data_IF_586032444485
#
_entry.id   IF_586032444485
#
_cell.length_a   1.000
_cell.length_b   1.000
_cell.length_c   1.000
_cell.angle_alpha   90.00
_cell.angle_beta   90.00
_cell.angle_gamma   90.00
#
_symmetry.space_group_name_H-M   'P 1'
#
loop_
_entity.id
_entity.type
_entity.pdbx_description
1 polymer ?
#
# COMPACT_ATOMS: atom_id res chain seq x y z
N UNK A 1 -23.80 -29.46 -31.44
CA UNK A 1 -24.13 -28.69 -30.30
C UNK A 1 -22.73 -29.18 -29.70
N UNK A 2 -21.65 -27.92 -29.23
CA UNK A 2 -20.48 -28.35 -29.07
C UNK A 2 -20.91 -27.91 -27.58
N UNK A 3 -19.94 -29.26 -26.61
CA UNK A 3 -20.22 -29.22 -25.02
C UNK A 3 -18.95 -28.46 -24.98
N UNK A 4 -19.19 -27.58 -24.11
CA UNK A 4 -18.03 -27.05 -23.26
C UNK A 4 -17.34 -27.59 -22.29
N UNK A 5 -17.35 -28.77 -22.03
CA UNK A 5 -16.50 -29.97 -21.18
C UNK A 5 -15.32 -30.34 -22.01
N UNK A 6 -15.76 -30.68 -23.74
CA UNK A 6 -14.46 -30.91 -24.23
C UNK A 6 -13.12 -30.06 -24.75
N UNK A 7 -13.45 -28.63 -24.43
CA UNK A 7 -12.65 -27.58 -24.59
C UNK A 7 -11.32 -27.34 -23.57
N UNK A 8 -12.40 -27.90 -22.13
CA UNK A 8 -11.53 -27.85 -20.92
C UNK A 8 -10.33 -29.06 -20.84
N UNK A 9 -10.87 -30.58 -21.31
CA UNK A 9 -10.08 -31.38 -21.73
C UNK A 9 -8.58 -31.08 -22.63
N UNK A 10 -8.83 -30.57 -23.51
CA UNK A 10 -7.88 -30.36 -24.77
C UNK A 10 -6.68 -29.48 -24.35
N UNK A 11 -6.76 -28.25 -23.09
CA UNK A 11 -6.18 -27.74 -22.77
C UNK A 11 -4.55 -27.97 -21.84
N UNK A 12 -4.83 -29.38 -21.47
CA UNK A 12 -3.90 -29.83 -20.37
C UNK A 12 -2.36 -30.33 -21.24
N UNK A 13 -2.20 -30.15 -22.27
CA UNK A 13 -1.13 -30.70 -23.07
C UNK A 13 0.31 -29.75 -23.32
N UNK A 14 0.36 -28.56 -22.73
CA UNK A 14 1.67 -27.79 -23.56
C UNK A 14 1.53 -26.89 -22.21
N UNK A 15 3.34 -26.91 -22.05
CA UNK A 15 4.03 -26.60 -21.42
C UNK A 15 4.36 -26.63 -19.76
N UNK A 16 4.81 -28.07 -19.24
CA UNK A 16 5.27 -28.20 -18.33
C UNK A 16 6.81 -27.88 -18.19
N UNK A 17 6.90 -26.27 -18.56
CA UNK A 17 8.40 -25.54 -18.36
C UNK A 17 8.96 -26.15 -17.23
N UNK A 18 9.99 -27.03 -16.97
CA UNK A 18 11.02 -27.14 -16.03
C UNK A 18 11.08 -25.93 -14.94
N UNK A 19 10.98 -25.83 -13.71
CA UNK A 19 10.89 -25.29 -12.36
C UNK A 19 12.70 -25.46 -12.39
N UNK A 20 13.63 -24.52 -12.85
CA UNK A 20 14.76 -25.04 -12.16
C UNK A 20 15.12 -24.44 -11.12
N UNK A 21 15.80 -25.63 -10.50
CA UNK A 21 15.92 -25.81 -9.16
C UNK A 21 16.60 -24.41 -8.31
N UNK A 22 16.34 -23.41 -8.02
CA UNK A 22 16.78 -21.94 -7.61
C UNK A 22 16.66 -22.32 -6.32
N UNK A 23 15.92 -22.79 -5.67
CA UNK A 23 15.71 -22.90 -4.09
C UNK A 23 16.73 -23.55 -3.45
N UNK A 24 17.87 -23.10 -3.79
CA UNK A 24 18.36 -23.13 -2.21
C UNK A 24 19.40 -22.06 -2.08
N UNK A 25 19.21 -21.93 -0.40
CA UNK A 25 19.67 -20.55 0.19
C UNK A 25 18.87 -19.53 0.01
N UNK A 26 17.28 -19.61 0.58
CA UNK A 26 16.96 -17.76 1.21
C UNK A 26 16.60 -18.52 2.47
N UNK A 27 17.53 -18.26 3.05
CA UNK A 27 17.21 -17.54 4.52
C UNK A 27 16.45 -16.83 4.94
N UNK A 28 15.10 -16.97 4.77
CA UNK A 28 13.88 -16.06 4.70
C UNK A 28 13.46 -16.06 6.00
N UNK A 29 13.25 -15.21 6.33
CA UNK A 29 12.62 -15.38 7.95
C UNK A 29 11.55 -15.80 7.75
N UNK A 30 11.05 -16.58 8.18
CA UNK A 30 8.99 -16.77 8.19
C UNK A 30 7.99 -15.58 8.34
N UNK A 31 7.03 -15.73 7.69
CA UNK A 31 6.17 -14.53 7.65
C UNK A 31 5.93 -14.33 9.46
N UNK A 32 5.79 -15.59 9.63
CA UNK A 32 4.79 -16.01 11.01
C UNK A 32 6.37 -15.40 11.93
N UNK A 33 7.91 -15.43 11.97
CA UNK A 33 8.69 -14.80 12.35
C UNK A 33 8.91 -12.90 12.15
N UNK A 34 8.62 -12.32 10.99
CA UNK A 34 8.64 -10.91 10.51
C UNK A 34 7.06 -10.67 11.64
N UNK A 35 6.13 -11.59 11.73
CA UNK A 35 4.69 -11.23 12.21
C UNK A 35 4.79 -11.04 13.90
N UNK A 36 5.71 -12.05 14.32
CA UNK A 36 5.39 -12.19 15.52
C UNK A 36 6.66 -10.82 15.95
N UNK A 37 7.60 -9.97 15.26
CA UNK A 37 8.55 -9.41 15.58
C UNK A 37 7.84 -7.78 15.70
N UNK A 38 7.14 -7.72 15.04
CA UNK A 38 6.37 -6.50 14.82
C UNK A 38 5.59 -6.43 16.03
N UNK A 39 4.69 -7.77 16.41
CA UNK A 39 3.52 -7.58 17.78
C UNK A 39 4.14 -7.27 18.91
N UNK A 40 5.54 -7.71 19.06
CA UNK A 40 6.51 -7.63 20.12
C UNK A 40 7.09 -6.45 20.36
N UNK A 41 7.17 -5.90 19.05
CA UNK A 41 7.64 -4.61 19.61
C UNK A 41 7.07 -3.22 19.83
N UNK A 42 5.48 -3.52 19.29
CA UNK A 42 4.62 -2.21 19.76
C UNK A 42 4.09 -2.79 21.14
N UNK A 43 4.28 -3.80 21.89
CA UNK A 43 4.00 -3.84 23.23
C UNK A 43 5.05 -2.78 24.43
N UNK A 44 6.13 -2.24 23.90
CA UNK A 44 7.27 -2.26 24.98
C UNK A 44 7.50 -0.85 25.30
N UNK A 45 6.58 0.57 24.78
CA UNK A 45 6.59 2.10 25.02
C UNK A 45 5.39 2.79 25.38
N UNK A 46 4.15 1.80 26.51
CA UNK A 46 3.41 2.86 26.68
C UNK A 46 4.29 3.41 28.24
N UNK A 47 4.81 4.01 28.31
CA UNK A 47 5.05 4.92 29.66
C UNK A 47 5.10 6.48 29.36
N UNK A 48 3.89 6.98 28.54
CA UNK A 48 3.84 8.08 28.49
C UNK A 48 3.47 8.94 29.81
N UNK A 49 4.28 9.50 30.58
CA UNK A 49 4.73 10.07 31.41
C UNK A 49 3.47 11.72 31.03
N UNK A 50 2.34 12.09 31.23
CA UNK A 50 1.83 13.22 31.13
C UNK A 50 1.90 14.36 31.95
N UNK A 51 2.67 15.31 31.54
CA UNK A 51 3.31 16.42 32.05
C UNK A 51 3.34 17.55 31.29
N UNK A 52 2.05 18.37 30.99
CA UNK A 52 2.26 19.81 30.73
C UNK A 52 1.23 20.47 30.39
N UNK A 53 0.44 21.53 30.96
CA UNK A 53 -0.92 22.27 30.76
C UNK A 53 -0.12 23.17 29.71
N UNK A 54 -0.96 22.79 28.31
CA UNK A 54 -1.40 24.35 28.08
C UNK A 54 -2.86 24.34 26.98
N UNK A 55 -3.45 25.66 27.55
CA UNK A 55 -4.34 26.15 26.56
C UNK A 55 -5.55 25.08 25.92
N UNK A 56 -6.64 25.43 26.43
CA UNK A 56 -7.37 25.14 25.54
C UNK A 56 -7.97 26.07 24.66
N UNK A 57 -7.48 26.11 23.38
CA UNK A 57 -7.79 26.82 22.17
C UNK A 57 -8.47 25.38 22.08
N UNK A 58 -9.66 25.45 21.58
CA UNK A 58 -10.32 24.11 20.34
C UNK A 58 -10.24 23.23 20.28
N UNK A 59 -10.33 22.22 21.07
CA UNK A 59 -10.28 20.68 20.84
C UNK A 59 -11.16 20.21 19.61
N UNK A 60 -12.56 21.14 19.46
CA UNK A 60 -13.68 20.69 18.70
C UNK A 60 -13.25 20.91 17.45
N UNK A 61 -12.03 21.85 16.75
CA UNK A 61 -12.03 22.34 15.42
C UNK A 61 -10.91 21.57 15.24
N UNK A 62 -10.18 20.80 16.20
CA UNK A 62 -8.66 20.15 15.65
C UNK A 62 -9.45 18.73 15.64
N UNK A 63 -10.12 18.11 16.10
CA UNK A 63 -11.57 16.61 16.10
C UNK A 63 -11.75 16.67 14.03
N UNK A 64 -12.00 17.71 14.33
CA UNK A 64 -13.07 17.86 12.76
C UNK A 64 -11.87 18.41 11.69
N UNK A 65 -10.94 19.06 11.71
CA UNK A 65 -9.99 19.28 10.96
C UNK A 65 -9.07 17.70 10.97
N UNK A 66 -9.01 17.44 11.96
CA UNK A 66 -8.38 15.98 11.73
C UNK A 66 -8.94 14.66 10.92
N UNK A 67 -10.25 14.87 11.28
CA UNK A 67 -11.15 13.66 10.56
C UNK A 67 -11.48 14.31 9.02
N UNK A 68 -11.61 15.21 8.61
CA UNK A 68 -11.74 15.91 7.38
C UNK A 68 -9.86 15.57 7.11
N UNK A 69 -9.19 15.37 6.96
CA UNK A 69 -7.38 15.12 6.76
C UNK A 69 -7.58 13.73 6.41
N UNK A 70 -8.18 12.84 7.25
CA UNK A 70 -8.04 11.36 8.06
C UNK A 70 -9.33 11.04 6.41
N UNK A 71 -10.25 11.78 5.97
CA UNK A 71 -10.87 10.98 4.83
C UNK A 71 -10.38 11.38 3.34
N UNK A 72 -9.75 12.87 3.38
CA UNK A 72 -8.90 12.91 2.31
C UNK A 72 -7.97 12.19 1.58
N UNK A 73 -7.17 12.01 2.68
CA UNK A 73 -6.35 10.73 2.56
C UNK A 73 -6.83 9.52 2.29
N UNK A 74 -7.83 8.98 3.00
CA UNK A 74 -8.60 7.55 2.10
C UNK A 74 -9.52 7.83 1.03
N UNK A 75 -9.27 9.01 0.65
CA UNK A 75 -10.33 9.10 -1.05
C UNK A 75 -9.01 9.12 -1.70
N UNK A 76 -8.22 9.43 -1.73
CA UNK A 76 -7.01 9.30 -2.60
C UNK A 76 -5.98 7.94 -2.32
N UNK A 77 -6.03 7.35 -1.68
CA UNK A 77 -5.43 6.20 -1.21
C UNK A 77 -6.54 5.38 -2.57
N UNK A 78 -7.55 5.52 -2.24
CA UNK A 78 -8.98 4.85 -3.00
C UNK A 78 -8.59 5.02 -4.43
N UNK A 79 -8.95 5.93 -4.72
CA UNK A 79 -8.03 6.60 -5.90
C UNK A 79 -7.05 6.27 -6.64
N UNK A 80 -5.87 5.85 -5.90
CA UNK A 80 -4.53 5.02 -6.13
C UNK A 80 -4.68 3.74 -6.41
N UNK A 81 -5.81 2.93 -5.56
CA UNK A 81 -6.50 1.96 -5.36
C UNK A 81 -7.01 1.26 -6.66
N UNK A 82 -8.00 2.15 -7.30
CA UNK A 82 -8.83 2.26 -8.45
C UNK A 82 -7.29 2.01 -9.68
N UNK A 83 -6.66 3.40 -9.53
CA UNK A 83 -5.69 2.99 -10.67
C UNK A 83 -4.82 1.68 -11.05
N UNK A 84 -4.33 1.13 -9.93
CA UNK A 84 -3.95 -0.53 -9.97
C UNK A 84 -5.35 -1.21 -9.84
N UNK A 85 -6.48 -1.20 -10.23
CA UNK A 85 -7.40 -2.26 -10.31
C UNK A 85 -7.63 -2.99 -9.28
N UNK A 86 -6.92 -2.63 -7.77
CA UNK A 86 -7.28 -3.04 -6.46
C UNK A 86 -8.10 -2.59 -5.39
N UNK A 87 -8.48 -3.73 -4.53
CA UNK A 87 -9.24 -2.74 -3.38
C UNK A 87 -8.85 -2.03 -2.67
N UNK A 88 -9.04 -0.86 -2.09
CA UNK A 88 -8.58 0.31 -1.26
C UNK A 88 -7.61 -0.35 0.33
N UNK A 89 -8.66 -1.47 0.80
CA UNK A 89 -7.89 -1.74 1.91
C UNK A 89 -6.31 -2.82 1.92
N UNK A 90 -6.19 -3.21 0.32
CA UNK A 90 -4.99 -3.55 -0.06
C UNK A 90 -4.02 -2.83 -0.28
N UNK A 91 -4.43 -1.41 -1.11
CA UNK A 91 -3.70 -0.57 -1.13
C UNK A 91 -2.86 0.32 -0.07
N UNK A 92 -3.85 0.36 1.02
CA UNK A 92 -3.14 0.80 2.39
C UNK A 92 -2.55 -0.09 2.69
N UNK A 93 -2.58 -1.39 2.60
CA UNK A 93 -1.66 -2.06 3.83
C UNK A 93 -0.07 -2.15 2.57
N UNK A 94 -0.27 -1.95 0.64
CA UNK A 94 0.51 -1.90 0.15
C UNK A 94 1.71 -0.63 0.86
N UNK A 95 0.93 0.59 1.08
CA UNK A 95 1.59 2.22 1.33
C UNK A 95 1.80 1.56 2.77
N UNK A 96 1.72 0.98 3.54
CA UNK A 96 1.87 0.59 5.00
C UNK A 96 3.62 -0.38 4.55
N UNK A 97 3.43 -1.40 4.03
CA UNK A 97 4.22 -2.37 3.86
C UNK A 97 5.87 -1.72 3.32
N UNK A 98 5.47 -0.23 2.12
CA UNK A 98 6.25 0.70 1.36
C UNK A 98 6.57 1.53 2.41
N UNK A 99 6.27 1.77 4.17
CA UNK A 99 6.30 2.93 5.29
C UNK A 99 5.78 3.96 4.58
N UNK A 100 4.52 3.85 3.67
CA UNK A 100 4.22 5.58 2.99
C UNK A 100 2.99 5.36 4.17
N UNK A 101 2.87 6.33 4.74
CA UNK A 101 1.75 7.03 5.42
C UNK A 101 0.90 7.59 4.27
N UNK A 102 -1.01 7.08 4.67
CA UNK A 102 -1.67 7.37 3.70
C UNK A 102 -1.81 8.81 3.88
N UNK A 103 -1.73 10.29 4.72
CA UNK A 103 -1.29 11.08 4.89
C UNK A 103 -0.14 11.72 4.12
N UNK A 104 0.50 10.79 4.17
CA UNK A 104 2.24 11.58 2.83
C UNK A 104 1.57 11.66 1.37
N UNK A 105 0.43 10.68 0.89
CA UNK A 105 -0.13 11.57 -0.35
C UNK A 105 -0.67 12.92 -0.50
N UNK A 106 -0.77 13.59 0.58
CA UNK A 106 -1.54 15.10 1.21
C UNK A 106 -0.26 15.80 0.96
N UNK A 107 1.10 15.28 1.20
CA UNK A 107 2.40 16.41 1.27
C UNK A 107 2.72 16.56 0.26
N UNK A 108 2.97 17.77 -0.47
CA UNK A 108 3.92 17.70 -1.94
C UNK A 108 5.08 17.73 -1.97
N UNK A 109 6.07 17.91 -0.78
CA UNK A 109 7.06 17.52 -0.39
C UNK A 109 7.78 15.81 -0.79
N UNK A 110 6.46 15.06 -0.44
CA UNK A 110 6.76 13.76 -0.55
C UNK A 110 6.07 12.74 -2.05
N UNK A 111 5.32 13.33 -2.64
CA UNK A 111 4.35 12.96 -3.81
C UNK A 111 5.88 12.36 -4.84
N UNK A 112 6.51 13.02 -5.11
CA UNK A 112 8.11 12.49 -6.03
C UNK A 112 8.76 11.28 -5.35
N UNK A 113 8.83 10.90 -4.05
CA UNK A 113 9.35 10.23 -3.63
C UNK A 113 8.70 9.07 -3.66
N UNK A 114 6.81 9.04 -3.21
CA UNK A 114 5.59 7.72 -3.17
C UNK A 114 5.71 7.43 -4.93
N UNK A 115 5.35 8.46 -6.03
CA UNK A 115 5.47 8.03 -7.51
C UNK A 115 6.65 6.93 -7.86
N UNK A 116 8.26 7.71 -7.32
CA UNK A 116 9.59 7.18 -7.42
C UNK A 116 9.22 5.27 -6.93
N UNK A 117 8.76 5.49 -5.75
CA UNK A 117 8.55 3.75 -4.95
C UNK A 117 8.00 3.02 -5.53
N UNK A 118 6.65 3.54 -5.93
CA UNK A 118 5.52 2.51 -6.42
C UNK A 118 5.91 2.42 -7.58
N UNK A 119 5.90 3.67 -8.67
CA UNK A 119 7.09 2.76 -10.04
C UNK A 119 8.28 1.64 -10.34
N UNK A 120 8.98 1.56 -9.38
CA UNK A 120 9.81 0.91 -9.08
C UNK A 120 9.44 -0.52 -8.29
N UNK A 121 8.53 -0.31 -7.34
CA UNK A 121 7.68 -1.94 -6.79
C UNK A 121 7.12 -2.53 -7.41
N UNK A 122 6.21 -1.77 -8.02
CA UNK A 122 4.77 -2.18 -9.57
C UNK A 122 5.48 -2.52 -10.76
N UNK A 123 6.96 -1.92 -10.78
CA UNK A 123 7.27 -2.39 -12.07
C UNK A 123 6.81 -1.97 -13.36
N UNK A 124 6.67 -0.47 -13.59
CA UNK A 124 5.32 0.12 -13.93
C UNK A 124 5.98 0.46 -15.48
N UNK A 125 5.49 0.16 -16.88
CA UNK A 125 6.20 0.89 -17.94
C UNK A 125 5.58 2.28 -17.76
N UNK A 126 6.02 2.59 -19.00
CA UNK A 126 6.42 4.26 -19.14
C UNK A 126 4.98 4.77 -19.28
N UNK A 127 4.28 4.51 -19.52
CA UNK A 127 2.59 4.88 -19.96
C UNK A 127 2.30 5.14 -18.49
N UNK A 128 1.87 3.69 -18.21
CA UNK A 128 1.75 3.94 -16.89
C UNK A 128 2.33 4.87 -15.68
N UNK A 129 3.50 4.88 -15.57
CA UNK A 129 4.27 5.59 -14.94
C UNK A 129 3.90 7.39 -14.98
N UNK A 130 3.46 7.52 -16.41
CA UNK A 130 3.26 8.97 -16.51
C UNK A 130 1.64 9.06 -15.89
N UNK A 131 0.99 7.96 -16.01
CA UNK A 131 -0.28 8.32 -15.73
C UNK A 131 -0.57 8.33 -14.55
N UNK A 132 0.56 7.72 -13.38
CA UNK A 132 0.68 7.69 -12.22
C UNK A 132 1.25 8.94 -11.40
N UNK A 133 1.71 9.17 -12.15
CA UNK A 133 2.29 10.67 -11.75
C UNK A 133 1.53 12.02 -11.92
N UNK A 134 0.74 11.53 -12.91
CA UNK A 134 -0.69 12.40 -13.21
C UNK A 134 -1.19 12.53 -12.25
N UNK A 135 -1.61 11.27 -11.75
CA UNK A 135 -3.04 11.34 -10.46
C UNK A 135 -2.50 11.80 -9.84
N UNK A 136 -0.82 11.46 -8.85
CA UNK A 136 -0.66 11.74 -7.74
C UNK A 136 -0.48 13.00 -7.16
N UNK A 137 -0.23 14.01 -8.71
CA UNK A 137 0.24 15.30 -8.73
C UNK A 137 -1.23 15.72 -8.47
N UNK A 138 -2.38 15.21 -8.84
CA UNK A 138 -3.80 16.16 -8.88
C UNK A 138 -4.67 15.88 -7.95
N UNK A 139 -4.01 15.06 -6.71
CA UNK A 139 -4.81 15.32 -5.43
C UNK A 139 -4.25 16.07 -4.37
N UNK A 140 -3.86 17.23 -5.25
CA UNK A 140 -3.84 18.99 -4.98
C UNK A 140 -5.12 19.75 -5.63
N UNK A 141 -5.77 19.40 -6.52
CA UNK A 141 -6.90 20.45 -6.88
C UNK A 141 -8.26 20.28 -6.21
#
# INVERSE_FOLDING_TARGET
MTNCADILSTSNSINKRKLSNAAKNLNGESFDSIFNKIANSIKQNSAITSNSSTEKLDENFSEKLEEEMNQRADDDVERLANFFGIGKHLMKAILQGLHIDPRDLLEPSKKKNIIKTLIKKFGLDQNRAEALASLITDFQK
#
